data_IF_987555984941
#
_entry.id   IF_987555984941
#
_cell.length_a   1.000
_cell.length_b   1.000
_cell.length_c   1.000
_cell.angle_alpha   90.00
_cell.angle_beta   90.00
_cell.angle_gamma   90.00
#
_symmetry.space_group_name_H-M   'P 1'
#
loop_
_entity.id
_entity.type
_entity.pdbx_description
1 polymer ?
#
# COMPACT_ATOMS: atom_id res chain seq x y z
N UNK A 1 -10.59 32.69 27.24
CA UNK A 1 -9.01 31.69 26.09
C UNK A 1 -8.69 33.02 25.65
N UNK A 2 -9.04 34.07 25.39
CA UNK A 2 -8.64 35.32 23.97
C UNK A 2 -8.34 34.33 23.00
N UNK A 3 -8.55 33.35 22.54
CA UNK A 3 -8.79 32.68 21.26
C UNK A 3 -9.89 31.61 21.06
N UNK A 4 -10.29 30.98 20.17
CA UNK A 4 -11.41 30.06 19.36
C UNK A 4 -10.38 28.75 19.84
N UNK A 5 -11.10 28.08 20.78
CA UNK A 5 -10.55 26.05 21.03
C UNK A 5 -10.80 25.80 19.87
N UNK A 6 -10.80 25.44 18.74
CA UNK A 6 -10.75 25.13 17.70
C UNK A 6 -9.21 25.19 17.13
N UNK A 7 -8.57 23.96 16.89
CA UNK A 7 -7.31 23.82 16.75
C UNK A 7 -7.59 22.69 15.10
N UNK A 8 -6.58 23.51 14.18
CA UNK A 8 -6.70 22.74 12.78
C UNK A 8 -5.13 22.00 12.98
N UNK A 9 -5.17 21.00 12.36
CA UNK A 9 -4.05 20.36 12.31
C UNK A 9 -3.91 19.96 10.80
N UNK A 10 -2.93 21.06 9.98
CA UNK A 10 -2.80 20.46 8.34
C UNK A 10 -1.52 19.54 8.30
N UNK A 11 -1.86 18.91 7.09
CA UNK A 11 -0.78 17.55 7.00
C UNK A 11 0.18 18.06 6.45
N UNK A 12 0.11 19.56 5.52
CA UNK A 12 1.13 20.43 4.60
C UNK A 12 0.59 21.65 4.48
N UNK A 13 0.75 22.40 2.91
CA UNK A 13 0.68 24.14 3.25
C UNK A 13 -0.92 24.04 2.77
N UNK A 14 -1.37 22.94 1.57
CA UNK A 14 -2.43 23.00 0.83
C UNK A 14 -3.42 21.84 0.96
N UNK A 15 -3.16 21.17 2.66
CA UNK A 15 -4.05 20.95 3.27
C UNK A 15 -5.05 19.80 2.57
N UNK A 16 -4.04 19.01 1.59
CA UNK A 16 -4.40 17.66 0.68
C UNK A 16 -3.84 16.50 1.59
N UNK A 17 -4.42 15.58 1.58
CA UNK A 17 -3.73 14.07 2.09
C UNK A 17 -2.85 13.70 0.97
N UNK A 18 -1.46 12.53 1.78
CA UNK A 18 -0.90 12.55 0.55
C UNK A 18 -1.07 11.71 -0.55
N UNK A 19 -2.23 10.53 -0.21
CA UNK A 19 -2.54 9.90 -1.28
C UNK A 19 -3.63 10.93 -2.49
N UNK A 20 -4.06 11.87 -2.02
CA UNK A 20 -4.76 12.54 -3.14
C UNK A 20 -4.06 12.53 -4.34
N UNK A 21 -3.04 12.69 -4.72
CA UNK A 21 -2.28 13.39 -5.61
C UNK A 21 -1.96 11.82 -6.78
N UNK A 22 -2.45 10.82 -5.70
CA UNK A 22 -2.28 9.65 -6.33
C UNK A 22 -3.18 9.32 -6.90
N UNK A 23 -4.15 9.38 -6.66
CA UNK A 23 -5.85 9.10 -7.13
C UNK A 23 -6.01 8.45 -8.38
N UNK A 24 -5.47 9.26 -9.15
CA UNK A 24 -5.83 8.69 -10.47
C UNK A 24 -4.97 7.06 -10.93
N UNK A 25 -3.96 7.33 -10.21
CA UNK A 25 -3.24 5.86 -10.89
C UNK A 25 -3.85 4.85 -9.96
N UNK A 26 -4.56 5.42 -8.85
CA UNK A 26 -5.33 4.53 -7.32
C UNK A 26 -6.10 3.75 -8.27
N UNK A 27 -6.97 4.82 -8.80
CA UNK A 27 -8.05 4.37 -9.99
C UNK A 27 -7.95 3.54 -11.02
N UNK A 28 -6.69 3.84 -11.80
CA UNK A 28 -6.20 2.95 -12.64
C UNK A 28 -5.78 1.51 -12.35
N UNK A 29 -4.98 1.41 -11.15
CA UNK A 29 -4.58 0.28 -10.66
C UNK A 29 -5.83 -0.31 -10.71
N UNK A 30 -6.84 0.12 -9.46
CA UNK A 30 -8.20 -0.68 -9.34
C UNK A 30 -9.26 -0.94 -11.02
N UNK A 31 -9.08 -0.09 -11.21
CA UNK A 31 -9.86 -0.60 -12.64
C UNK A 31 -9.04 -1.72 -13.48
N UNK A 32 -7.62 -2.22 -13.29
CA UNK A 32 -7.13 -2.82 -14.29
C UNK A 32 -7.12 -3.92 -13.31
N UNK A 33 -7.47 -4.23 -12.22
CA UNK A 33 -7.37 -5.73 -11.22
C UNK A 33 -8.94 -6.08 -11.12
N UNK A 34 -10.10 -4.90 -11.43
CA UNK A 34 -11.05 -5.31 -11.46
C UNK A 34 -11.77 -6.17 -13.25
N UNK A 35 -11.00 -5.58 -14.02
CA UNK A 35 -10.96 -5.86 -15.29
C UNK A 35 -10.32 -7.76 -15.41
N UNK A 36 -9.21 -7.36 -14.85
CA UNK A 36 -8.88 -9.11 -14.99
C UNK A 36 -9.26 -10.14 -14.11
N UNK A 37 -10.03 -9.58 -13.16
CA UNK A 37 -10.73 -10.20 -12.35
C UNK A 37 -12.22 -11.07 -13.20
N UNK A 38 -12.52 -9.83 -14.17
CA UNK A 38 -13.58 -10.15 -15.16
C UNK A 38 -13.56 -11.08 -16.19
N UNK A 39 -12.67 -10.54 -16.64
CA UNK A 39 -11.33 -11.48 -17.71
C UNK A 39 -11.59 -12.62 -17.20
N UNK A 40 -11.17 -13.24 -16.32
CA UNK A 40 -11.06 -14.17 -15.76
C UNK A 40 -12.57 -15.32 -15.64
N UNK A 41 -13.52 -14.26 -15.42
CA UNK A 41 -14.81 -14.89 -14.95
C UNK A 41 -14.98 -14.72 -16.35
N UNK A 42 -15.46 -14.32 -17.78
CA UNK A 42 -15.35 -14.40 -18.69
C UNK A 42 -14.56 -15.57 -19.62
N UNK A 43 -13.61 -15.99 -19.48
CA UNK A 43 -13.07 -16.79 -19.46
C UNK A 43 -13.14 -18.53 -19.19
N UNK A 44 -14.03 -18.11 -18.16
CA UNK A 44 -14.66 -20.05 -17.87
C UNK A 44 -16.01 -20.11 -18.97
N UNK A 45 -16.85 -18.91 -19.63
CA UNK A 45 -17.26 -18.88 -20.36
C UNK A 45 -16.93 -18.77 -21.86
N UNK A 46 -16.16 -20.27 -22.35
CA UNK A 46 -15.62 -20.43 -23.83
C UNK A 46 -17.07 -20.61 -24.71
N UNK A 47 -16.54 -19.69 -25.69
CA UNK A 47 -17.49 -20.30 -26.83
C UNK A 47 -17.35 -21.05 -27.62
N UNK A 48 -17.90 -22.63 -27.74
CA UNK A 48 -17.75 -23.34 -28.97
C UNK A 48 -17.88 -22.74 -30.08
N UNK A 49 -17.47 -23.07 -30.82
CA UNK A 49 -17.43 -22.76 -32.31
C UNK A 49 -17.49 -24.15 -33.40
N UNK A 50 -18.44 -24.14 -34.08
CA UNK A 50 -18.84 -25.15 -35.17
C UNK A 50 -18.88 -24.91 -36.12
N UNK A 51 -17.80 -25.09 -37.02
CA UNK A 51 -17.92 -25.09 -38.48
C UNK A 51 -18.57 -26.31 -39.62
N UNK A 52 -19.90 -25.84 -39.98
CA UNK A 52 -20.23 -27.17 -41.07
C UNK A 52 -21.21 -27.45 -40.22
N UNK A 53 -22.15 -28.45 -40.72
CA UNK A 53 -23.45 -28.74 -40.94
C UNK A 53 -23.56 -29.58 -40.06
N UNK A 54 -24.22 -28.99 -38.46
CA UNK A 54 -24.49 -29.67 -37.08
C UNK A 54 -26.09 -30.48 -38.20
N UNK A 55 -25.85 -31.70 -37.74
CA UNK A 55 -26.87 -32.69 -37.99
C UNK A 55 -28.51 -32.47 -36.77
N UNK A 56 -28.16 -30.83 -37.02
CA UNK A 56 -29.87 -30.64 -36.73
C UNK A 56 -30.65 -29.90 -37.61
N UNK A 57 -30.72 -30.66 -39.07
CA UNK A 57 -31.68 -30.71 -40.07
C UNK A 57 -32.87 -31.59 -39.32
N UNK A 58 -32.52 -33.19 -39.09
CA UNK A 58 -33.42 -34.10 -38.51
C UNK A 58 -34.15 -33.28 -37.39
N UNK A 59 -35.49 -32.84 -37.58
CA UNK A 59 -36.64 -32.94 -36.96
C UNK A 59 -36.49 -34.09 -35.42
N UNK A 60 -36.03 -33.53 -34.07
CA UNK A 60 -36.41 -34.58 -33.16
C UNK A 60 -37.54 -34.11 -32.78
N UNK A 61 -38.45 -35.65 -33.20
CA UNK A 61 -39.45 -35.66 -32.10
C UNK A 61 -39.38 -36.31 -31.02
N UNK A 62 -39.89 -34.96 -30.10
CA UNK A 62 -40.13 -35.56 -28.53
C UNK A 62 -41.01 -36.80 -27.80
N UNK A 63 -41.14 -37.45 -27.27
CA UNK A 63 -42.22 -38.62 -26.57
C UNK A 63 -43.60 -38.18 -26.97
N UNK A 64 -43.97 -37.01 -27.16
CA UNK A 64 -44.96 -36.29 -27.60
C UNK A 64 -45.32 -36.38 -28.69
N UNK A 65 -44.61 -36.28 -29.71
CA UNK A 65 -44.56 -36.24 -30.89
C UNK A 65 -44.37 -33.75 -31.61
N UNK A 66 -43.89 -33.54 -30.10
CA UNK A 66 -43.25 -32.06 -30.69
C UNK A 66 -42.05 -31.68 -31.64
N UNK A 67 -42.02 -31.03 -32.76
CA UNK A 67 -40.50 -30.77 -33.31
C UNK A 67 -39.98 -30.14 -32.17
N UNK A 68 -39.20 -30.58 -31.69
CA UNK A 68 -38.06 -29.61 -31.09
C UNK A 68 -36.82 -28.84 -32.22
N UNK A 69 -36.38 -27.79 -31.89
CA UNK A 69 -35.13 -27.46 -32.67
C UNK A 69 -33.94 -28.03 -32.61
N UNK A 70 -33.64 -28.80 -33.24
CA UNK A 70 -32.39 -29.90 -33.14
C UNK A 70 -31.33 -29.02 -32.60
N UNK A 71 -30.63 -27.99 -32.89
CA UNK A 71 -29.65 -26.92 -31.88
C UNK A 71 -30.06 -26.74 -30.85
N UNK A 72 -30.75 -26.61 -30.37
CA UNK A 72 -31.47 -26.23 -28.97
C UNK A 72 -31.26 -28.16 -28.07
N UNK A 73 -31.60 -29.14 -28.81
CA UNK A 73 -31.42 -30.53 -28.23
C UNK A 73 -29.78 -30.44 -28.24
N UNK A 74 -29.36 -30.70 -29.01
CA UNK A 74 -27.92 -30.49 -28.84
C UNK A 74 -26.94 -30.12 -28.04
N UNK A 75 -27.00 -28.99 -27.97
CA UNK A 75 -26.77 -28.04 -26.91
C UNK A 75 -26.94 -28.08 -25.55
N UNK A 76 -28.49 -28.62 -25.26
CA UNK A 76 -28.96 -29.62 -23.94
C UNK A 76 -28.17 -30.81 -23.57
N UNK A 77 -27.46 -31.42 -24.82
CA UNK A 77 -27.10 -33.22 -24.38
C UNK A 77 -25.58 -32.77 -24.33
N UNK A 78 -25.06 -31.78 -25.16
CA UNK A 78 -23.47 -31.19 -24.64
C UNK A 78 -23.28 -30.35 -23.68
N UNK A 79 -23.76 -30.03 -22.62
CA UNK A 79 -24.22 -29.24 -21.64
C UNK A 79 -24.51 -30.78 -20.87
N UNK A 80 -24.99 -31.59 -20.75
CA UNK A 80 -25.49 -32.88 -19.79
C UNK A 80 -24.38 -34.04 -20.44
N UNK A 81 -23.67 -34.43 -21.16
CA UNK A 81 -22.68 -34.92 -21.15
C UNK A 81 -21.29 -35.02 -21.53
N UNK A 82 -21.34 -33.64 -21.77
CA UNK A 82 -19.64 -32.95 -22.09
C UNK A 82 -19.15 -33.47 -23.55
N UNK A 83 -19.72 -34.08 -24.55
CA UNK A 83 -19.71 -34.60 -25.67
C UNK A 83 -20.46 -34.52 -26.74
N UNK A 84 -19.58 -33.84 -28.03
CA UNK A 84 -20.05 -33.47 -28.80
C UNK A 84 -20.11 -34.26 -30.26
N UNK A 85 -20.71 -34.72 -31.02
CA UNK A 85 -20.51 -35.72 -31.77
C UNK A 85 -20.17 -34.98 -33.27
N UNK A 86 -19.43 -34.25 -33.71
CA UNK A 86 -19.02 -33.84 -34.88
C UNK A 86 -19.29 -34.31 -36.56
N UNK A 87 -19.94 -34.30 -37.55
CA UNK A 87 -19.86 -34.79 -38.58
C UNK A 87 -18.79 -34.87 -39.53
N UNK A 88 -18.55 -36.00 -40.52
CA UNK A 88 -17.35 -35.90 -41.23
C UNK A 88 -17.47 -34.23 -41.77
N UNK A 89 -16.28 -33.91 -41.72
CA UNK A 89 -15.52 -32.77 -42.69
C UNK A 89 -16.37 -31.45 -41.81
N UNK A 90 -16.94 -31.80 -40.65
CA UNK A 90 -16.91 -30.71 -39.89
C UNK A 90 -16.25 -30.35 -38.50
N UNK A 91 -15.78 -28.93 -38.00
CA UNK A 91 -14.39 -29.15 -37.30
C UNK A 91 -15.58 -28.32 -35.81
N UNK A 92 -14.91 -28.50 -34.50
CA UNK A 92 -15.43 -27.88 -34.02
C UNK A 92 -14.25 -27.18 -32.85
N UNK A 93 -14.45 -26.15 -32.60
CA UNK A 93 -12.97 -25.61 -31.57
C UNK A 93 -13.84 -24.40 -30.39
N UNK A 94 -12.69 -24.55 -29.17
CA UNK A 94 -13.31 -23.83 -28.67
C UNK A 94 -12.62 -22.28 -28.64
N UNK A 95 -13.57 -21.44 -29.13
CA UNK A 95 -13.15 -20.09 -29.10
C UNK A 95 -12.44 -19.49 -28.06
N UNK A 96 -11.07 -19.64 -27.70
CA UNK A 96 -10.81 -18.96 -26.24
C UNK A 96 -9.75 -17.47 -26.79
N UNK A 97 -10.16 -16.55 -26.09
CA UNK A 97 -9.59 -15.25 -25.68
C UNK A 97 -8.12 -15.75 -25.96
N UNK A 98 -7.19 -15.25 -26.34
CA UNK A 98 -5.85 -15.26 -25.53
C UNK A 98 -5.81 -14.01 -24.79
N UNK A 99 -5.28 -14.04 -23.50
CA UNK A 99 -5.39 -13.16 -22.78
C UNK A 99 -3.94 -13.02 -22.55
N UNK A 100 -3.65 -12.07 -22.77
CA UNK A 100 -1.68 -11.37 -23.08
C UNK A 100 -1.74 -11.19 -21.21
N UNK A 101 -1.55 -12.35 -20.41
CA UNK A 101 -1.34 -12.10 -18.48
C UNK A 101 -0.16 -11.54 -18.35
N UNK A 102 1.01 -11.65 -19.41
CA UNK A 102 2.22 -10.69 -19.21
C UNK A 102 2.06 -9.33 -19.36
N UNK A 103 1.46 -9.24 -20.51
CA UNK A 103 1.12 -7.45 -20.79
C UNK A 103 0.63 -7.04 -19.14
N UNK A 104 -0.44 -7.18 -18.83
CA UNK A 104 -1.03 -7.03 -17.52
C UNK A 104 -0.42 -7.08 -16.51
N UNK A 105 0.44 -8.00 -16.39
CA UNK A 105 0.99 -8.40 -14.75
C UNK A 105 2.46 -6.90 -14.87
N UNK A 106 2.82 -6.75 -16.54
CA UNK A 106 3.97 -5.59 -16.58
C UNK A 106 3.35 -4.68 -16.08
N UNK A 107 1.91 -4.31 -17.12
CA UNK A 107 1.40 -2.99 -16.69
C UNK A 107 0.84 -2.46 -15.06
N UNK A 108 0.33 -3.62 -14.45
CA UNK A 108 0.09 -3.66 -12.51
C UNK A 108 1.27 -3.00 -12.06
N UNK A 109 2.79 -3.84 -12.05
CA UNK A 109 3.78 -3.52 -11.80
C UNK A 109 4.10 -2.10 -11.88
N UNK A 110 4.55 -1.73 -13.11
CA UNK A 110 4.22 0.01 -13.64
C UNK A 110 3.46 0.88 -12.77
N UNK A 111 2.09 0.64 -12.52
CA UNK A 111 1.17 1.70 -11.81
C UNK A 111 1.87 1.30 -9.80
N UNK A 112 2.25 0.48 -9.78
CA UNK A 112 2.14 -0.20 -8.95
C UNK A 112 3.47 0.85 -8.08
N UNK A 113 4.37 0.84 -9.19
CA UNK A 113 5.83 1.14 -8.90
C UNK A 113 5.65 2.73 -8.85
N UNK A 114 4.99 3.44 -9.57
CA UNK A 114 4.60 4.71 -10.26
C UNK A 114 3.97 5.19 -8.82
N UNK A 115 3.38 4.41 -8.58
CA UNK A 115 2.70 5.21 -7.08
C UNK A 115 3.25 5.38 -6.27
N UNK A 116 4.40 4.26 -6.11
CA UNK A 116 5.70 4.20 -4.56
C UNK A 116 5.99 5.69 -5.07
N UNK A 117 6.51 5.53 -6.62
CA UNK A 117 7.61 6.72 -6.50
C UNK A 117 6.78 8.16 -6.60
N UNK A 118 5.86 8.47 -6.83
CA UNK A 118 5.02 9.88 -7.07
C UNK A 118 4.79 10.07 -5.38
N UNK A 119 4.16 9.05 -4.66
CA UNK A 119 4.23 9.35 -3.08
C UNK A 119 5.17 9.50 -2.35
N UNK A 120 6.49 9.02 -2.61
CA UNK A 120 7.76 9.09 -1.96
C UNK A 120 7.75 8.14 -1.38
N UNK A 121 7.12 7.26 -1.04
CA UNK A 121 7.05 6.33 -0.12
C UNK A 121 7.90 4.80 -0.66
N UNK A 122 8.76 4.60 -0.23
CA UNK A 122 9.34 3.22 -0.71
C UNK A 122 8.49 1.68 -0.36
N UNK A 123 7.96 0.99 -1.40
CA UNK A 123 7.72 -0.14 -1.10
C UNK A 123 8.12 -1.54 -0.29
N UNK A 124 7.65 -1.09 0.78
CA UNK A 124 8.32 -2.11 1.90
C UNK A 124 8.65 -3.39 1.83
N UNK A 125 7.90 -3.92 0.87
CA UNK A 125 7.46 -5.60 0.58
C UNK A 125 8.56 -5.75 -0.69
N UNK A 126 9.36 -5.02 -1.09
CA UNK A 126 10.13 -5.42 -1.93
C UNK A 126 11.15 -5.93 -1.51
N UNK A 127 11.86 -6.94 -1.95
CA UNK A 127 12.80 -7.96 -2.52
C UNK A 127 13.91 -6.36 -2.01
N UNK A 128 14.16 -5.75 -2.29
CA UNK A 128 15.17 -4.63 -1.91
C UNK A 128 15.48 -3.79 -0.58
N UNK A 129 14.38 -4.33 0.08
CA UNK A 129 14.33 -3.97 1.90
C UNK A 129 14.66 -5.66 2.36
N UNK A 130 14.51 -6.62 1.65
CA UNK A 130 15.04 -7.63 2.44
C UNK A 130 16.69 -8.06 2.01
N UNK A 131 17.13 -8.43 2.69
CA UNK A 131 18.97 -8.76 2.98
C UNK A 131 19.87 -7.77 3.93
N UNK A 132 20.81 -8.14 3.38
CA UNK A 132 22.06 -7.21 4.03
C UNK A 132 21.85 -5.81 3.44
N UNK A 133 20.70 -5.13 3.92
CA UNK A 133 21.05 -3.54 3.47
C UNK A 133 21.58 -2.87 4.43
N UNK A 134 22.75 -1.88 4.44
CA UNK A 134 23.33 -1.07 5.24
C UNK A 134 22.46 0.40 5.72
N UNK A 135 23.04 0.15 7.02
CA UNK A 135 21.91 1.50 7.66
C UNK A 135 21.83 2.47 6.97
N UNK A 136 23.02 2.84 6.26
CA UNK A 136 23.32 4.31 5.63
C UNK A 136 22.41 3.63 4.29
N UNK A 137 22.91 2.84 3.65
CA UNK A 137 21.45 2.58 2.03
C UNK A 137 20.01 2.71 1.93
N UNK A 138 19.71 2.14 3.60
CA UNK A 138 17.82 2.33 4.48
C UNK A 138 17.98 3.61 4.11
N UNK A 139 18.37 4.64 5.16
CA UNK A 139 18.55 6.00 5.22
C UNK A 139 18.38 6.88 3.93
N UNK A 140 18.92 6.33 3.18
CA UNK A 140 18.80 6.86 1.79
C UNK A 140 17.31 6.66 0.82
N UNK A 141 17.25 5.54 0.90
CA UNK A 141 15.91 4.86 0.20
C UNK A 141 14.41 5.44 1.43
N UNK A 142 15.03 5.90 2.61
CA UNK A 142 13.32 6.28 3.40
C UNK A 142 13.74 7.83 3.33
N UNK A 143 15.11 8.66 2.70
CA UNK A 143 15.15 10.21 2.60
C UNK A 143 13.71 10.78 1.89
N UNK A 144 13.06 10.21 1.01
CA UNK A 144 11.82 10.91 0.24
C UNK A 144 10.50 10.80 1.40
N UNK A 145 10.39 9.82 1.79
CA UNK A 145 9.57 10.10 3.42
C UNK A 145 9.81 10.27 4.25
N UNK A 146 11.03 10.82 4.82
CA UNK A 146 11.66 11.54 5.90
C UNK A 146 11.06 12.95 5.07
N UNK A 147 11.72 13.56 4.06
CA UNK A 147 11.18 14.70 3.96
C UNK A 147 9.76 14.91 3.87
N UNK A 148 8.63 14.18 3.72
CA UNK A 148 7.66 14.63 3.37
C UNK A 148 6.94 14.60 5.58
N UNK A 149 7.31 13.95 5.67
CA UNK A 149 7.46 13.46 7.44
C UNK A 149 7.77 14.24 7.96
N UNK A 150 9.20 15.04 7.91
CA UNK A 150 9.38 16.80 8.16
C UNK A 150 8.38 17.93 8.25
N UNK A 151 8.00 17.86 6.96
CA UNK A 151 7.09 18.84 6.46
C UNK A 151 5.41 18.73 7.13
N UNK A 152 4.82 17.48 7.63
CA UNK A 152 3.45 17.27 8.54
C UNK A 152 4.31 17.64 9.88
N UNK A 153 5.69 17.30 10.24
CA UNK A 153 6.07 16.89 11.24
C UNK A 153 6.24 19.07 11.84
N UNK A 154 6.14 19.89 11.12
CA UNK A 154 6.28 21.00 11.27
C UNK A 154 4.83 21.63 10.88
N UNK A 155 3.75 21.18 10.42
CA UNK A 155 2.61 21.82 10.00
C UNK A 155 1.59 20.94 12.02
N UNK A 156 2.00 20.48 11.71
CA UNK A 156 1.07 19.40 13.51
C UNK A 156 1.83 19.89 14.25
N UNK A 157 3.21 20.03 14.97
CA UNK A 157 3.97 21.12 15.63
C UNK A 157 3.17 22.44 15.83
N UNK A 158 2.75 23.49 14.68
CA UNK A 158 1.74 24.54 14.50
C UNK A 158 0.46 24.56 15.40
N UNK A 159 -0.15 23.68 14.80
CA UNK A 159 -1.15 23.11 15.88
C UNK A 159 -1.34 23.09 17.21
N UNK A 160 -0.37 22.13 17.80
CA UNK A 160 -0.16 21.46 19.11
C UNK A 160 0.49 22.67 19.85
N UNK A 161 0.94 23.84 19.62
CA UNK A 161 1.25 25.20 19.88
C UNK A 161 0.24 26.03 20.25
N UNK A 162 -0.72 25.81 19.38
CA UNK A 162 -2.03 26.49 19.54
C UNK A 162 -2.51 25.86 20.90
N UNK A 163 -2.66 24.67 20.42
CA UNK A 163 -3.46 23.97 21.89
C UNK A 163 -2.65 24.05 23.37
N UNK A 164 -1.39 24.25 23.21
CA UNK A 164 -0.53 24.26 24.63
C UNK A 164 -0.81 25.76 25.00
N UNK A 165 -0.76 26.83 23.84
CA UNK A 165 -0.94 27.99 24.30
C UNK A 165 -2.80 28.19 25.22
N UNK A 166 -3.59 27.37 24.34
CA UNK A 166 -4.86 27.51 24.62
C UNK A 166 -5.11 26.89 26.20
N UNK A 167 -4.30 26.08 26.55
CA UNK A 167 -4.30 25.37 27.94
C UNK A 167 -3.84 26.02 29.06
N UNK A 168 -2.74 26.82 27.88
CA UNK A 168 -1.84 27.44 29.78
C UNK A 168 -2.77 28.86 29.75
N UNK A 169 -3.76 29.47 28.89
CA UNK A 169 -4.18 30.32 29.33
C UNK A 169 -5.63 29.83 29.89
N UNK A 170 -6.32 28.72 29.59
CA UNK A 170 -7.07 28.14 30.70
C UNK A 170 -6.80 28.13 31.68
N UNK A 171 -5.23 27.72 32.04
CA UNK A 171 -5.00 27.35 33.67
C UNK A 171 -4.27 28.59 34.19
N UNK A 172 -3.87 29.62 33.66
CA UNK A 172 -3.90 31.27 34.21
C UNK A 172 -5.19 32.02 34.71
N UNK A 173 -6.42 31.46 33.81
CA UNK A 173 -7.83 31.71 34.64
C UNK A 173 -7.33 31.17 36.32
N UNK A 174 -7.52 29.95 36.44
CA UNK A 174 -7.55 29.23 37.52
C UNK A 174 -6.17 29.45 38.08
N UNK A 175 -5.34 30.66 38.35
CA UNK A 175 -4.32 30.74 39.25
C UNK A 175 -3.23 30.24 39.16
N UNK A 176 -3.10 29.29 37.47
CA UNK A 176 -1.62 28.28 36.99
C UNK A 176 -0.94 29.36 36.59
N UNK A 177 0.19 30.27 36.61
CA UNK A 177 1.25 30.82 35.43
C UNK A 177 1.99 29.74 34.94
N UNK A 178 1.54 29.15 34.08
CA UNK A 178 2.69 28.42 33.25
C UNK A 178 3.16 29.20 31.89
N UNK A 179 4.20 29.31 31.13
CA UNK A 179 4.72 29.76 30.30
C UNK A 179 4.41 28.73 29.30
N UNK A 180 3.54 28.72 27.63
CA UNK A 180 3.52 28.08 27.00
C UNK A 180 4.66 28.15 25.84
N UNK A 181 5.69 28.54 25.86
CA UNK A 181 7.58 28.37 25.60
C UNK A 181 8.34 27.64 26.18
N UNK A 182 8.11 27.56 27.25
CA UNK A 182 8.82 26.53 27.92
C UNK A 182 8.56 24.73 27.33
N UNK A 183 7.69 24.58 27.11
CA UNK A 183 7.13 23.65 26.50
C UNK A 183 7.94 23.02 25.20
N UNK A 184 8.83 22.00 25.55
CA UNK A 184 9.40 21.14 24.10
C UNK A 184 8.09 20.10 23.66
N UNK A 185 8.44 20.03 22.19
CA UNK A 185 7.61 18.69 21.85
C UNK A 185 8.68 18.31 20.97
N UNK A 186 8.78 16.91 21.35
CA UNK A 186 9.69 16.16 20.58
C UNK A 186 8.95 15.26 19.66
N UNK A 187 9.27 14.89 18.60
CA UNK A 187 8.98 13.73 17.69
C UNK A 187 9.93 13.16 17.32
N UNK A 188 9.73 11.62 18.07
CA UNK A 188 10.25 10.65 17.51
C UNK A 188 10.17 9.68 16.33
N UNK A 189 11.06 9.40 15.41
CA UNK A 189 10.90 8.67 14.46
C UNK A 189 11.28 6.86 14.84
N UNK A 190 10.14 6.14 14.55
CA UNK A 190 9.83 4.97 14.47
C UNK A 190 10.97 4.46 13.67
N UNK A 191 11.93 4.66 13.01
CA UNK A 191 12.95 4.09 11.98
C UNK A 191 13.51 2.77 12.47
N UNK A 192 13.57 1.61 11.29
CA UNK A 192 14.52 0.17 11.78
C UNK A 192 16.32 0.93 11.60
N UNK A 193 16.61 0.76 12.73
CA UNK A 193 18.10 1.22 12.84
C UNK A 193 18.64 -0.32 12.74
N UNK A 194 19.99 -0.32 12.62
CA UNK A 194 21.05 -1.22 12.90
C UNK A 194 21.70 -1.67 13.31
N UNK A 195 20.94 -2.21 15.08
CA UNK A 195 21.35 -2.47 16.16
C UNK A 195 23.11 -3.16 16.29
N UNK A 196 23.21 -3.53 15.32
CA UNK A 196 24.81 -4.15 15.31
C UNK A 196 25.71 -2.80 14.80
N UNK A 197 25.22 -2.60 13.64
CA UNK A 197 26.42 -1.63 13.39
C UNK A 197 26.19 0.19 14.43
N UNK A 198 25.13 0.22 14.91
CA UNK A 198 25.42 0.89 16.57
C UNK A 198 26.34 0.49 17.25
N UNK A 199 25.95 -0.91 17.62
CA UNK A 199 27.10 -0.91 18.44
C UNK A 199 28.35 -1.25 18.22
N UNK A 200 28.71 -1.51 17.22
CA UNK A 200 30.06 -1.24 16.55
C UNK A 200 30.77 0.37 16.47
N UNK A 201 29.90 0.86 16.14
CA UNK A 201 30.79 1.99 16.58
C UNK A 201 30.62 2.90 17.68
N UNK A 202 29.62 2.68 18.60
CA UNK A 202 29.67 2.70 20.16
C UNK A 202 31.03 2.28 20.72
N UNK A 203 31.47 0.94 20.42
CA UNK A 203 32.76 0.28 21.06
C UNK A 203 33.61 0.92 20.05
N UNK A 204 33.97 1.15 18.60
CA UNK A 204 35.14 1.94 18.16
C UNK A 204 35.20 2.99 18.66
N UNK A 205 34.24 4.08 18.87
CA UNK A 205 34.57 5.38 19.54
C UNK A 205 34.70 5.24 20.62
N UNK A 206 34.60 4.58 21.41
CA UNK A 206 34.61 4.78 22.99
C UNK A 206 36.08 4.70 23.36
N UNK A 207 35.75 6.27 24.63
CA UNK A 207 37.31 6.90 25.10
C UNK A 207 37.39 7.78 24.00
N UNK A 208 37.29 7.84 22.73
CA UNK A 208 37.34 9.35 21.99
C UNK A 208 36.43 10.02 21.92
N UNK A 209 35.54 10.04 22.17
CA UNK A 209 33.94 10.83 22.07
C UNK A 209 33.59 10.65 23.83
N UNK A 210 32.67 11.85 24.24
CA UNK A 210 31.77 11.74 25.61
C UNK A 210 30.86 10.52 25.52
N UNK A 211 30.87 10.23 27.10
CA UNK A 211 29.45 9.02 27.16
C UNK A 211 27.94 9.72 26.88
N UNK A 212 28.22 10.54 26.73
CA UNK A 212 26.96 11.84 26.35
C UNK A 212 26.31 12.06 25.20
N UNK A 213 27.44 11.79 24.15
CA UNK A 213 27.45 11.69 22.90
C UNK A 213 27.27 10.45 22.17
N UNK A 214 27.88 9.32 22.94
CA UNK A 214 27.89 8.10 22.48
C UNK A 214 26.42 7.40 22.58
N UNK A 215 25.90 7.61 24.30
CA UNK A 215 24.68 7.17 24.73
C UNK A 215 23.21 7.92 23.60
N UNK A 216 23.78 9.02 23.20
CA UNK A 216 22.93 10.15 22.49
C UNK A 216 22.27 9.21 21.15
N UNK A 217 23.25 7.84 20.61
CA UNK A 217 23.51 7.29 19.79
C UNK A 217 22.60 6.00 19.84
N UNK A 218 22.29 5.69 20.87
CA UNK A 218 21.78 4.40 21.37
C UNK A 218 20.20 4.42 21.15
N UNK A 219 19.45 3.86 20.37
CA UNK A 219 17.80 4.24 20.76
C UNK A 219 17.54 3.62 21.31
N UNK A 220 17.54 2.96 22.22
CA UNK A 220 16.92 2.35 23.43
C UNK A 220 17.38 3.16 24.67
N UNK A 221 18.21 4.13 24.46
CA UNK A 221 18.33 5.19 25.68
C UNK A 221 17.39 6.28 25.44
N UNK A 222 16.64 6.30 26.04
CA UNK A 222 15.38 7.64 25.73
C UNK A 222 15.45 9.09 26.75
N UNK A 223 16.52 9.16 27.91
CA UNK A 223 17.06 9.77 28.32
C UNK A 223 18.30 9.67 28.84
N UNK A 224 19.20 10.36 28.41
CA UNK A 224 21.05 10.29 28.12
C UNK A 224 21.32 10.92 29.76
N UNK A 225 20.66 11.58 30.32
CA UNK A 225 21.07 12.88 31.78
C UNK A 225 20.64 11.34 32.56
N UNK A 226 19.69 10.80 32.54
CA UNK A 226 19.12 9.62 33.41
C UNK A 226 20.04 8.34 33.45
N UNK A 227 20.75 8.18 32.31
CA UNK A 227 21.10 7.05 32.11
C UNK A 227 22.90 7.11 32.59
N UNK A 228 23.43 8.42 32.36
CA UNK A 228 24.64 8.65 32.73
C UNK A 228 24.71 8.85 34.19
N UNK A 229 23.01 9.09 34.98
CA UNK A 229 23.26 9.04 36.52
C UNK A 229 23.59 7.06 36.90
N UNK A 230 22.36 6.54 36.33
CA UNK A 230 22.30 5.43 36.97
C UNK A 230 23.77 4.39 36.44
N UNK A 231 24.57 4.92 35.70
CA UNK A 231 25.78 4.19 35.08
C UNK A 231 26.86 4.61 36.43
N UNK A 232 26.83 6.10 36.96
CA UNK A 232 27.58 6.49 37.64
C UNK A 232 27.17 5.80 39.12
N UNK A 233 25.86 5.60 39.26
CA UNK A 233 25.38 4.89 40.75
C UNK A 233 25.85 3.16 40.91
N UNK A 234 26.05 2.70 39.50
CA UNK A 234 26.82 1.25 39.46
C UNK A 234 28.11 1.07 39.99
#
# INVERSE_FOLDING_TARGET
>A
LGEIPIIEYLNNKLAIGDFELQIPLIDAYNVLMSDRVTDKEQFIDAILAIYGTLLADEEIEDENGEKKDGVAAAIKLLKKRKVLEVPDGAKAEYLTRTFDESGVEILKKAIEQDIHKFSHIPCMTDESFGGNVSGVAMEFKLLGMENITKIKTRYYRKGLRKRVRIFCNFLRLHGKNIDPTGITMTFTRALPKNLLEISQIVSNLWGKVSRKTLLSQVPFVENVDDELKALDEE
#
